data_IF_163847764766
#
_entry.id   IF_163847764766
#
_cell.length_a   1.000
_cell.length_b   1.000
_cell.length_c   1.000
_cell.angle_alpha   90.00
_cell.angle_beta   90.00
_cell.angle_gamma   90.00
#
_symmetry.space_group_name_H-M   'P 1'
#
loop_
_entity.id
_entity.type
_entity.pdbx_description
1 polymer ?
#
# COMPACT_ATOMS: atom_id res chain seq x y z
N UNK A 1 9.95 8.01 -9.84
CA UNK A 1 8.91 7.61 -11.01
C UNK A 1 9.03 6.29 -12.03
N UNK A 2 10.47 6.06 -12.02
CA UNK A 2 10.65 5.08 -12.36
C UNK A 2 9.89 3.52 -11.94
N UNK A 3 9.91 3.31 -11.18
CA UNK A 3 9.54 2.48 -10.58
C UNK A 3 8.14 2.23 -10.42
N UNK A 4 7.17 3.04 -10.45
CA UNK A 4 5.81 3.33 -10.92
C UNK A 4 5.47 3.03 -12.25
N UNK A 5 6.17 3.27 -12.90
CA UNK A 5 6.10 3.14 -14.78
C UNK A 5 6.60 1.97 -15.00
N UNK A 6 7.52 1.36 -14.41
CA UNK A 6 8.06 -0.40 -14.76
C UNK A 6 6.94 -1.10 -14.24
N UNK A 7 5.95 -0.98 -13.22
CA UNK A 7 4.98 -1.62 -12.56
C UNK A 7 3.48 -1.63 -13.29
N UNK A 8 3.56 -0.07 -14.02
CA UNK A 8 2.54 -0.21 -14.57
C UNK A 8 2.59 -0.76 -15.75
N UNK A 9 4.00 -0.86 -16.66
CA UNK A 9 4.08 -1.59 -17.77
C UNK A 9 3.78 -2.69 -17.40
N UNK A 10 3.83 -3.39 -16.69
CA UNK A 10 3.58 -4.95 -16.25
C UNK A 10 2.28 -5.65 -16.23
N UNK A 11 1.15 -4.67 -16.63
CA UNK A 11 -0.10 -4.74 -16.05
C UNK A 11 -0.63 -5.46 -17.21
N UNK A 12 -0.86 -6.83 -16.96
CA UNK A 12 -1.95 -7.71 -18.14
C UNK A 12 -3.19 -7.25 -18.33
N UNK A 13 -3.66 -7.16 -19.31
CA UNK A 13 -4.69 -6.25 -19.80
C UNK A 13 -5.88 -7.03 -20.96
N UNK A 14 -5.31 -8.05 -21.66
CA UNK A 14 -6.03 -8.86 -21.91
C UNK A 14 -5.02 -10.18 -22.22
N UNK A 15 -5.62 -10.98 -23.07
CA UNK A 15 -5.01 -12.07 -24.38
C UNK A 15 -5.33 -11.98 -25.72
N UNK A 16 -4.00 -12.00 -26.79
CA UNK A 16 -4.14 -11.95 -27.74
C UNK A 16 -4.54 -13.29 -28.36
N UNK A 17 -5.63 -13.53 -29.68
CA UNK A 17 -6.16 -15.08 -29.84
C UNK A 17 -5.02 -15.99 -30.59
N UNK A 18 -3.72 -16.35 -30.08
CA UNK A 18 -2.91 -16.97 -29.70
C UNK A 18 -2.53 -17.45 -28.14
N UNK A 19 -3.60 -16.42 -27.33
CA UNK A 19 -3.24 -17.14 -25.89
C UNK A 19 -2.26 -16.05 -25.32
N UNK A 20 -1.04 -15.07 -26.02
CA UNK A 20 -0.17 -14.31 -25.21
C UNK A 20 -0.67 -13.67 -24.16
N UNK A 21 -0.47 -13.07 -23.34
CA UNK A 21 -0.55 -11.77 -22.49
C UNK A 21 -0.45 -10.69 -23.06
N UNK A 22 -1.30 -9.50 -23.48
CA UNK A 22 -1.08 -8.36 -23.41
C UNK A 22 -0.92 -6.87 -22.58
N UNK A 23 -0.05 -6.36 -22.61
CA UNK A 23 0.73 -5.47 -21.41
C UNK A 23 -0.04 -3.89 -21.70
N UNK A 24 -0.13 -3.36 -20.61
CA UNK A 24 0.02 -2.18 -20.41
C UNK A 24 0.78 -1.27 -21.62
N UNK A 25 2.36 -1.79 -21.55
CA UNK A 25 3.22 -1.30 -22.69
C UNK A 25 2.91 -1.18 -23.62
N UNK A 26 2.12 -3.14 -24.22
CA UNK A 26 2.24 -3.17 -25.82
C UNK A 26 0.96 -2.08 -25.85
N UNK A 27 0.46 -1.67 -25.29
CA UNK A 27 -0.88 -0.56 -25.40
C UNK A 27 -0.29 0.82 -25.65
N UNK A 28 1.55 1.22 -25.12
CA UNK A 28 2.05 2.74 -25.16
C UNK A 28 1.15 3.02 -24.05
N UNK A 29 0.57 2.78 -22.97
CA UNK A 29 -0.49 3.40 -21.84
C UNK A 29 0.32 3.85 -20.66
N UNK A 30 1.19 3.19 -20.51
CA UNK A 30 2.47 3.60 -19.28
C UNK A 30 3.03 4.84 -19.29
N UNK A 31 3.15 5.64 -20.06
CA UNK A 31 3.59 7.04 -20.12
C UNK A 31 2.69 8.32 -20.15
N UNK A 32 1.32 8.22 -20.41
CA UNK A 32 0.30 8.75 -19.91
C UNK A 32 -0.44 8.30 -18.74
N UNK A 33 -0.28 6.86 -17.84
CA UNK A 33 -1.13 6.88 -17.03
C UNK A 33 0.21 7.00 -15.56
N UNK A 34 1.47 7.07 -15.81
CA UNK A 34 2.06 8.37 -14.72
C UNK A 34 2.03 9.49 -15.13
N UNK A 35 1.77 9.72 -16.20
CA UNK A 35 1.37 11.73 -16.33
C UNK A 35 0.21 11.69 -15.13
N UNK A 36 -0.59 10.78 -15.32
CA UNK A 36 -1.87 11.47 -14.47
C UNK A 36 -1.95 11.52 -13.29
N UNK A 37 -0.69 10.28 -12.84
CA UNK A 37 -0.37 9.74 -11.73
C UNK A 37 0.87 10.93 -10.96
N UNK A 38 1.47 11.63 -11.57
CA UNK A 38 2.46 12.63 -11.38
C UNK A 38 2.30 13.58 -9.69
N UNK A 39 1.27 13.67 -9.84
CA UNK A 39 1.03 14.81 -8.59
C UNK A 39 0.50 13.67 -6.97
N UNK A 40 -0.52 12.68 -7.76
CA UNK A 40 -1.74 11.84 -6.93
C UNK A 40 -0.33 10.74 -6.05
N UNK A 41 0.98 10.55 -6.94
CA UNK A 41 1.67 9.46 -6.01
C UNK A 41 2.46 10.29 -4.69
N UNK A 42 2.16 11.49 -4.69
CA UNK A 42 2.70 12.68 -3.26
C UNK A 42 2.05 12.72 -1.86
N UNK A 43 2.42 11.97 -0.97
CA UNK A 43 1.72 11.49 0.05
C UNK A 43 1.07 12.86 0.97
N UNK A 44 -0.10 12.90 1.44
CA UNK A 44 -0.86 14.08 1.95
C UNK A 44 -0.52 14.08 2.79
N UNK A 45 -0.06 15.54 3.60
CA UNK A 45 0.09 15.77 5.37
C UNK A 45 -1.21 16.52 5.53
N UNK A 46 -1.58 16.19 7.05
CA UNK A 46 -2.49 16.85 7.83
C UNK A 46 -2.83 16.10 9.32
N UNK A 47 -3.33 16.67 10.40
CA UNK A 47 -3.00 16.41 11.62
C UNK A 47 -4.07 15.90 11.92
N UNK A 48 -4.05 15.28 13.55
CA UNK A 48 -5.23 15.27 14.37
C UNK A 48 -5.37 15.93 14.98
N UNK A 49 -6.31 16.56 15.57
CA UNK A 49 -7.14 17.22 16.73
C UNK A 49 -6.04 17.75 17.51
N UNK A 50 -5.35 16.41 18.34
CA UNK A 50 -3.95 17.38 18.90
C UNK A 50 -2.85 17.69 18.55
N UNK A 51 -3.08 18.09 16.93
CA UNK A 51 -1.35 18.57 15.98
C UNK A 51 -1.04 17.73 15.68
N UNK A 52 -0.51 16.44 15.91
CA UNK A 52 0.13 14.84 15.65
C UNK A 52 0.27 15.34 14.37
N UNK A 53 0.98 15.24 13.35
CA UNK A 53 1.67 15.00 12.40
C UNK A 53 0.85 14.07 11.69
N UNK A 54 -0.11 13.97 10.27
CA UNK A 54 -0.43 12.23 9.54
C UNK A 54 -0.37 12.33 8.06
N UNK A 55 0.16 11.02 7.86
CA UNK A 55 0.04 11.08 6.37
C UNK A 55 -0.91 10.06 5.53
N UNK A 56 -2.24 10.62 5.23
CA UNK A 56 -2.78 9.87 4.22
C UNK A 56 -2.50 9.61 2.88
N UNK A 57 -2.49 8.54 2.23
CA UNK A 57 -1.76 8.05 1.00
C UNK A 57 -2.09 6.94 0.61
N UNK A 58 -2.79 6.21 -0.33
CA UNK A 58 -3.07 5.23 -0.82
C UNK A 58 -4.30 4.36 0.21
N UNK A 59 -5.14 3.51 -0.79
CA UNK A 59 -5.86 2.84 -0.20
C UNK A 59 -6.48 1.31 -0.88
N UNK A 60 -5.57 0.36 -1.29
CA UNK A 60 -5.87 -0.90 -1.90
C UNK A 60 -6.69 -1.93 -0.85
N UNK A 61 -7.38 -2.47 -1.24
CA UNK A 61 -8.10 -3.42 -0.85
C UNK A 61 -7.09 -4.70 -0.14
N UNK A 62 -7.58 -5.20 1.20
CA UNK A 62 -6.89 -6.06 1.90
C UNK A 62 -7.43 -7.38 1.59
N UNK A 63 -8.24 -7.88 0.96
CA UNK A 63 -8.77 -9.27 0.36
C UNK A 63 -8.06 -9.74 -0.78
N UNK A 64 -7.98 -8.82 -2.05
CA UNK A 64 -7.54 -8.99 -3.61
C UNK A 64 -6.16 -8.10 -3.59
N UNK A 65 -5.78 -7.30 -2.32
CA UNK A 65 -4.59 -6.66 -2.41
C UNK A 65 -3.91 -6.28 -1.02
N UNK A 66 -3.03 -5.79 -0.72
CA UNK A 66 -2.11 -6.04 0.51
C UNK A 66 -2.95 -5.05 1.72
N UNK A 67 -3.77 -4.34 1.40
CA UNK A 67 -4.41 -3.54 2.29
C UNK A 67 -3.73 -2.51 3.45
N UNK A 68 -2.69 -1.69 2.57
CA UNK A 68 -1.98 -1.34 3.08
C UNK A 68 -1.72 0.20 2.75
N UNK A 69 -2.04 1.41 3.59
CA UNK A 69 -0.94 2.86 2.77
C UNK A 69 0.25 2.35 2.08
N UNK A 70 0.47 3.59 1.18
CA UNK A 70 1.75 3.61 0.05
C UNK A 70 3.03 3.28 1.17
N UNK A 71 4.02 2.78 0.13
CA UNK A 71 5.47 2.43 1.09
C UNK A 71 6.20 3.91 0.96
N UNK A 72 5.86 5.26 0.00
CA UNK A 72 6.10 6.32 0.02
C UNK A 72 6.03 7.03 1.28
N UNK A 73 4.52 6.96 1.75
CA UNK A 73 4.38 7.65 3.03
C UNK A 73 4.81 6.87 4.29
N UNK A 74 5.27 5.49 4.63
CA UNK A 74 5.45 4.82 5.48
C UNK A 74 7.04 4.90 5.60
N UNK A 75 8.02 5.21 4.17
CA UNK A 75 9.23 5.65 4.24
C UNK A 75 9.13 7.27 4.87
N UNK A 76 8.71 8.00 4.19
CA UNK A 76 8.54 9.40 4.40
C UNK A 76 8.52 9.97 6.37
N UNK A 77 7.17 9.21 6.34
CA UNK A 77 7.09 9.15 7.79
C UNK A 77 8.00 8.36 9.29
N UNK A 78 9.09 7.58 8.44
CA UNK A 78 10.15 6.28 9.07
C UNK A 78 11.67 8.20 8.89
N UNK A 79 11.50 8.90 8.37
CA UNK A 79 12.49 9.61 7.97
C UNK A 79 12.58 10.98 8.87
N UNK A 80 11.33 11.50 9.01
CA UNK A 80 11.04 12.65 9.53
C UNK A 80 10.40 12.84 11.27
N UNK A 81 10.36 11.17 11.93
CA UNK A 81 9.76 11.36 13.02
C UNK A 81 10.12 10.12 13.65
N UNK A 82 11.13 9.98 15.15
CA UNK A 82 11.70 8.82 15.90
C UNK A 82 10.23 7.69 15.65
N UNK A 83 9.30 7.83 16.13
CA UNK A 83 8.26 6.61 15.45
C UNK A 83 7.10 6.95 14.39
N UNK A 84 7.18 6.19 13.74
CA UNK A 84 5.81 6.01 12.82
C UNK A 84 5.16 4.93 12.91
N UNK A 85 3.79 4.73 12.85
CA UNK A 85 2.24 4.10 13.42
C UNK A 85 1.65 4.26 12.04
N UNK A 86 1.85 2.84 11.87
CA UNK A 86 0.89 2.57 10.46
C UNK A 86 0.47 1.24 10.51
N UNK A 87 -0.65 0.86 9.75
CA UNK A 87 -1.99 -0.04 10.04
C UNK A 87 -2.35 -0.30 8.57
N UNK A 88 -2.57 -2.09 8.87
CA UNK A 88 -2.98 -2.84 7.68
C UNK A 88 -4.69 -3.23 7.70
N UNK A 89 -5.34 -3.25 6.95
CA UNK A 89 -6.54 -3.76 6.65
C UNK A 89 -7.07 -5.31 7.12
N UNK A 90 -8.23 -5.67 7.65
CA UNK A 90 -8.81 -6.49 8.42
C UNK A 90 -7.79 -6.74 9.33
N UNK A 91 -7.73 -8.29 10.12
CA UNK A 91 -7.61 -8.60 11.38
C UNK A 91 -5.78 -9.43 10.77
N UNK A 92 -4.90 -9.76 11.89
CA UNK A 92 -3.84 -9.80 11.60
C UNK A 92 -3.55 -11.16 10.80
N UNK A 93 -4.67 -12.16 10.46
CA UNK A 93 -4.49 -13.34 9.85
C UNK A 93 -4.48 -12.78 8.51
N UNK A 94 -5.20 -11.53 7.44
CA UNK A 94 -4.93 -11.48 6.40
C UNK A 94 -3.81 -9.76 5.92
N UNK A 95 -4.23 -8.66 7.03
CA UNK A 95 -4.07 -7.49 7.06
C UNK A 95 -2.19 -7.72 7.31
N UNK A 96 -1.93 -8.25 8.33
CA UNK A 96 -0.41 -8.38 9.39
C UNK A 96 0.16 -8.91 8.33
N UNK A 97 -0.52 -10.08 8.25
CA UNK A 97 0.79 -11.28 6.73
C UNK A 97 0.59 -10.60 5.66
N UNK A 98 0.00 -9.63 4.88
CA UNK A 98 0.84 -9.47 3.67
C UNK A 98 1.18 -8.15 3.85
N UNK A 99 1.31 -7.75 5.19
CA UNK A 99 2.06 -6.16 5.21
C UNK A 99 3.59 -6.73 6.18
N UNK A 100 4.05 -7.66 6.51
CA UNK A 100 5.16 -8.66 6.58
C UNK A 100 5.54 -9.08 4.93
N UNK A 101 4.67 -9.84 4.79
CA UNK A 101 5.45 -10.71 3.78
C UNK A 101 5.70 -10.06 2.41
N UNK A 102 4.59 -9.22 2.07
CA UNK A 102 4.49 -8.76 0.51
C UNK A 102 4.80 -7.00 0.92
N UNK A 103 4.72 -6.19 1.90
CA UNK A 103 4.73 -4.77 2.13
C UNK A 103 6.27 -4.41 2.59
N UNK A 104 6.82 -5.13 3.48
CA UNK A 104 7.80 -5.42 4.26
C UNK A 104 9.01 -5.70 3.41
N UNK A 105 9.00 -6.99 2.81
CA UNK A 105 9.80 -7.55 2.07
C UNK A 105 10.37 -6.36 0.91
N UNK A 106 8.88 -5.83 0.11
CA UNK A 106 9.03 -5.35 -1.63
C UNK A 106 9.87 -4.04 -0.68
N UNK A 107 9.45 -3.42 -0.01
CA UNK A 107 10.08 -2.05 0.64
C UNK A 107 11.45 -1.86 1.66
N UNK A 108 11.56 -3.19 2.35
CA UNK A 108 12.97 -3.32 3.22
C UNK A 108 12.85 -2.76 4.43
N UNK A 109 11.10 -3.05 4.52
CA UNK A 109 10.92 -2.47 5.64
C UNK A 109 10.97 -3.58 6.99
N UNK A 110 11.28 -2.80 8.33
CA UNK A 110 11.55 -4.20 9.65
C UNK A 110 10.72 -3.16 10.84
N UNK A 111 9.55 -3.34 10.95
CA UNK A 111 8.69 -2.99 12.08
C UNK A 111 9.04 -3.27 13.72
N UNK A 112 9.18 -2.60 14.07
CA UNK A 112 9.66 -2.48 15.65
C UNK A 112 8.74 -2.99 16.76
N UNK A 113 7.77 -2.95 16.31
CA UNK A 113 6.40 -3.84 17.53
C UNK A 113 5.64 -3.60 16.68
N UNK A 114 4.44 -4.77 16.87
CA UNK A 114 3.14 -4.87 16.36
C UNK A 114 2.37 -4.77 17.80
N UNK A 115 1.30 -4.24 17.35
CA UNK A 115 -0.52 -3.60 18.43
C UNK A 115 -1.45 -4.81 17.78
N UNK A 116 -1.76 -5.05 18.41
CA UNK A 116 -3.00 -6.18 18.25
C UNK A 116 -3.99 -5.37 18.65
N UNK A 117 -5.11 -4.37 18.16
CA UNK A 117 -6.50 -4.04 18.83
C UNK A 117 -7.19 -5.31 19.27
N UNK A 118 -7.85 -5.30 20.09
CA UNK A 118 -8.89 -6.33 20.76
C UNK A 118 -10.25 -5.61 21.47
N UNK A 119 -11.12 -5.93 21.58
CA UNK A 119 -12.32 -5.57 22.50
C UNK A 119 -13.10 -6.49 23.03
N UNK A 120 -13.22 -6.28 24.24
CA UNK A 120 -14.39 -7.81 24.91
C UNK A 120 -15.75 -7.46 24.58
N UNK A 121 -15.96 -6.77 23.32
CA UNK A 121 -17.35 -7.52 22.87
C UNK A 121 -17.36 -8.51 21.74
N UNK A 122 -15.84 -8.00 20.90
CA UNK A 122 -15.45 -8.56 19.87
C UNK A 122 -14.99 -10.36 20.33
N UNK A 123 -14.15 -10.20 21.42
CA UNK A 123 -13.64 -11.67 22.18
C UNK A 123 -15.08 -12.34 22.48
N UNK A 124 -16.09 -12.02 22.89
CA UNK A 124 -17.16 -12.24 23.45
C UNK A 124 -17.83 -13.22 22.38
N UNK A 125 -17.69 -12.34 21.38
CA UNK A 125 -18.61 -12.71 20.21
C UNK A 125 -18.09 -13.86 19.44
N UNK A 126 -16.88 -14.04 19.68
CA UNK A 126 -16.24 -15.03 19.11
C UNK A 126 -16.03 -16.56 19.71
N UNK A 127 -16.27 -15.94 20.87
CA UNK A 127 -16.60 -17.38 22.14
C UNK A 127 -15.14 -17.14 23.56
#
# INVERSE_FOLDING_TARGET
MKDLKERLSKIIVAYNYAGDPVTAADLKATGAMAALLKDAIKPNMIQTLEGTPVLVHGGPFANIAHGCNSVRATKLAMKLADVAVTEAGFGADLGAEKFFDIKCRKAGLKPAATVIVATVKALKYNG
#
